data_IF_828691136068
#
_entry.id   IF_828691136068
#
_cell.length_a   1.000
_cell.length_b   1.000
_cell.length_c   1.000
_cell.angle_alpha   90.00
_cell.angle_beta   90.00
_cell.angle_gamma   90.00
#
_symmetry.space_group_name_H-M   'P 1'
#
loop_
_entity.id
_entity.type
_entity.pdbx_description
1 polymer ?
#
# COMPACT_ATOMS: atom_id res chain seq x y z
N UNK A 1 3.11 6.85 -17.46
CA UNK A 1 2.98 5.83 -18.09
C UNK A 1 2.27 5.76 -18.90
N UNK A 2 2.38 5.54 -20.18
CA UNK A 2 1.68 5.96 -21.44
C UNK A 2 0.39 4.58 -21.38
N UNK A 3 -1.11 5.17 -21.46
CA UNK A 3 -1.90 4.31 -21.48
C UNK A 3 -1.84 2.84 -22.43
N UNK A 4 -1.25 2.97 -23.55
CA UNK A 4 -0.52 1.84 -24.21
C UNK A 4 0.28 0.59 -23.08
N UNK A 5 1.39 1.61 -22.55
CA UNK A 5 2.61 0.32 -21.70
C UNK A 5 1.59 -0.13 -20.27
N UNK A 6 0.91 0.66 -19.87
CA UNK A 6 -1.06 -0.05 -18.77
C UNK A 6 -1.38 -0.86 -19.66
N UNK A 7 -1.90 -0.86 -20.79
CA UNK A 7 -2.75 -1.99 -21.10
C UNK A 7 -1.97 -3.02 -21.31
N UNK A 8 -1.03 -2.74 -21.60
CA UNK A 8 0.07 -4.09 -22.13
C UNK A 8 0.30 -5.04 -20.65
N UNK A 9 0.84 -4.06 -19.52
CA UNK A 9 1.04 -4.58 -18.10
C UNK A 9 -0.42 -5.25 -18.10
N UNK A 10 -1.45 -5.18 -17.99
CA UNK A 10 -2.31 -5.43 -17.67
C UNK A 10 -2.93 -7.00 -18.35
N UNK A 11 -2.95 -7.17 -19.59
CA UNK A 11 -2.80 -8.07 -20.65
C UNK A 11 -1.81 -9.43 -20.27
N UNK A 12 -0.46 -8.37 -20.38
CA UNK A 12 0.60 -9.82 -20.61
C UNK A 12 1.46 -9.73 -18.78
N UNK A 13 1.17 -9.42 -18.04
CA UNK A 13 1.69 -9.47 -16.80
C UNK A 13 0.44 -8.61 -15.53
N UNK A 14 0.02 -9.50 -15.43
CA UNK A 14 -1.40 -8.80 -14.52
C UNK A 14 -0.92 -8.94 -12.67
N UNK A 15 0.28 -9.74 -12.31
CA UNK A 15 0.55 -9.72 -11.01
C UNK A 15 1.11 -7.91 -11.24
N UNK A 16 1.42 -7.25 -12.31
CA UNK A 16 2.16 -5.43 -11.89
C UNK A 16 0.95 -4.97 -12.03
N UNK A 17 -0.24 -5.23 -12.18
CA UNK A 17 -1.63 -4.35 -12.54
C UNK A 17 -2.23 -4.43 -11.16
N UNK A 18 -1.95 -3.03 -11.00
CA UNK A 18 -2.60 -2.76 -9.51
C UNK A 18 -4.43 -1.66 -9.66
N UNK A 19 -5.24 -2.79 -9.40
CA UNK A 19 -6.24 -2.31 -9.78
C UNK A 19 -7.01 -0.78 -8.26
N UNK A 20 -7.38 -0.07 -8.73
CA UNK A 20 -7.83 0.82 -7.82
C UNK A 20 -9.67 0.23 -7.19
N UNK A 21 -9.93 1.14 -6.16
CA UNK A 21 -11.46 0.88 -5.77
C UNK A 21 -12.22 1.75 -6.57
N UNK A 22 -13.18 1.12 -6.98
CA UNK A 22 -14.68 1.87 -7.89
C UNK A 22 -15.05 2.97 -6.77
N UNK A 23 -14.77 4.41 -7.08
CA UNK A 23 -15.62 5.13 -6.20
C UNK A 23 -16.82 5.74 -6.64
N UNK A 24 -17.81 6.27 -6.25
CA UNK A 24 -19.24 6.31 -6.80
C UNK A 24 -18.97 7.81 -7.85
N UNK A 25 -20.25 8.06 -8.34
CA UNK A 25 -19.73 9.18 -9.58
C UNK A 25 -19.55 10.45 -8.58
N UNK A 26 -20.29 10.84 -7.51
CA UNK A 26 -20.08 11.90 -6.66
C UNK A 26 -18.76 11.72 -6.32
N UNK A 27 -17.72 11.19 -6.40
CA UNK A 27 -16.52 11.14 -5.56
C UNK A 27 -15.89 12.64 -6.71
N UNK A 28 -15.47 13.43 -5.32
CA UNK A 28 -14.71 14.67 -6.42
C UNK A 28 -13.31 14.32 -6.12
N UNK A 29 -12.81 14.04 -5.09
CA UNK A 29 -11.34 13.55 -4.74
C UNK A 29 -11.11 12.32 -3.87
N UNK A 30 -10.16 10.95 -3.97
CA UNK A 30 -9.91 9.99 -3.38
C UNK A 30 -8.83 10.25 -2.58
N UNK A 31 -8.89 9.78 -1.30
CA UNK A 31 -7.44 10.15 -0.44
C UNK A 31 -6.89 8.47 -0.76
N UNK A 32 -5.51 8.05 -0.88
CA UNK A 32 -5.06 6.93 -0.61
C UNK A 32 -4.40 7.17 0.62
N UNK A 33 -4.77 5.44 1.34
CA UNK A 33 -4.20 5.20 2.75
C UNK A 33 -2.50 5.48 2.44
N UNK A 34 -1.91 4.93 1.39
CA UNK A 34 -0.54 4.91 1.36
C UNK A 34 0.39 6.49 1.35
N UNK A 35 -1.34 7.22 0.96
CA UNK A 35 -0.09 8.63 0.86
C UNK A 35 -0.37 9.58 1.38
N UNK A 36 -1.48 9.36 2.47
CA UNK A 36 -1.81 10.17 3.95
C UNK A 36 -0.14 10.68 4.02
N UNK A 37 0.89 9.90 4.76
CA UNK A 37 2.06 10.37 5.24
C UNK A 37 2.93 11.26 4.36
N UNK A 38 2.63 11.17 2.85
CA UNK A 38 3.35 12.25 2.08
C UNK A 38 2.71 13.43 1.81
N UNK A 39 1.75 13.34 1.92
CA UNK A 39 0.55 14.90 2.64
C UNK A 39 1.19 15.81 3.49
N UNK A 40 1.75 15.22 4.81
CA UNK A 40 2.67 15.94 5.57
C UNK A 40 4.42 15.93 5.44
N UNK A 41 4.60 15.13 4.68
CA UNK A 41 6.36 14.82 4.84
C UNK A 41 6.34 15.76 3.66
N UNK A 42 5.63 15.57 2.47
CA UNK A 42 6.69 15.66 1.39
C UNK A 42 5.16 16.86 0.53
N UNK A 43 4.41 17.66 1.22
CA UNK A 43 3.43 18.41 0.30
C UNK A 43 3.19 18.77 -0.93
N UNK A 44 4.26 19.57 -0.96
CA UNK A 44 4.21 19.89 -2.83
C UNK A 44 4.41 18.76 -3.57
N UNK A 45 5.13 18.13 -3.35
CA UNK A 45 5.35 16.47 -4.42
C UNK A 45 3.88 15.97 -4.20
N UNK A 46 2.99 15.77 -3.39
CA UNK A 46 1.63 15.20 -2.93
C UNK A 46 0.49 15.91 -3.28
N UNK A 47 0.52 17.39 -3.67
CA UNK A 47 -0.42 18.24 -4.47
C UNK A 47 -0.06 18.30 -5.72
N UNK A 48 1.13 18.09 -6.02
CA UNK A 48 1.36 17.88 -7.98
C UNK A 48 1.18 16.21 -8.30
N UNK A 49 1.14 15.57 -7.66
CA UNK A 49 0.91 14.32 -7.77
C UNK A 49 -0.81 13.75 -7.51
N UNK A 50 -1.43 14.62 -6.88
CA UNK A 50 -2.87 14.21 -6.45
C UNK A 50 -4.03 15.28 -7.47
N UNK A 51 -3.22 16.34 -7.36
CA UNK A 51 -4.38 17.12 -7.47
C UNK A 51 -4.22 18.12 -9.06
N UNK A 52 -2.80 18.05 -9.27
CA UNK A 52 -2.73 18.69 -10.47
C UNK A 52 -2.40 17.08 -11.65
N UNK A 53 -2.36 15.90 -10.67
CA UNK A 53 -2.10 14.86 -11.70
C UNK A 53 -1.10 14.78 -12.54
N UNK A 54 0.22 15.36 -11.77
CA UNK A 54 1.32 15.23 -12.59
C UNK A 54 2.09 13.79 -11.94
N UNK A 55 2.79 12.87 -13.61
CA UNK A 55 3.24 11.76 -13.32
C UNK A 55 3.90 11.57 -11.66
N UNK A 56 3.73 10.54 -11.08
CA UNK A 56 4.58 10.22 -10.11
C UNK A 56 6.33 10.29 -10.26
N UNK A 57 6.86 10.82 -9.82
CA UNK A 57 8.22 10.66 -9.77
C UNK A 57 8.96 9.31 -9.55
N UNK A 58 8.26 8.67 -8.48
CA UNK A 58 8.85 7.28 -8.46
C UNK A 58 8.15 6.15 -9.44
N UNK A 59 9.23 5.75 -10.29
CA UNK A 59 8.61 4.85 -11.14
C UNK A 59 8.84 3.06 -11.03
N UNK A 60 9.33 3.02 -9.60
CA UNK A 60 9.39 1.87 -9.13
C UNK A 60 10.82 1.19 -9.27
N UNK A 61 11.26 -0.12 -8.53
CA UNK A 61 13.05 -0.06 -8.54
C UNK A 61 12.68 -1.90 -8.31
N UNK A 62 13.80 -2.25 -8.16
CA UNK A 62 13.86 -3.62 -7.66
C UNK A 62 12.96 -4.38 -6.30
N UNK A 63 13.45 -3.20 -5.25
CA UNK A 63 12.70 -3.20 -3.65
C UNK A 63 11.44 -3.74 -3.98
N UNK A 64 10.74 -2.24 -4.90
CA UNK A 64 9.21 -2.36 -4.82
C UNK A 64 8.55 -3.46 -6.55
N UNK A 65 9.49 -4.15 -6.99
CA UNK A 65 8.91 -5.10 -7.63
C UNK A 65 8.83 -6.65 -6.95
N UNK A 66 10.12 -6.87 -5.90
CA UNK A 66 9.79 -7.71 -5.16
C UNK A 66 8.62 -7.80 -4.07
N UNK A 67 8.74 -6.35 -3.71
CA UNK A 67 7.28 -6.42 -3.16
C UNK A 67 5.82 -7.13 -3.64
N UNK A 68 5.86 -6.27 -4.75
CA UNK A 68 4.54 -6.53 -5.63
C UNK A 68 3.99 -8.37 -5.92
N UNK A 69 5.20 -8.59 -6.31
CA UNK A 69 5.35 -10.40 -6.19
C UNK A 69 4.81 -11.19 -4.84
N UNK A 70 5.77 -10.70 -4.12
CA UNK A 70 5.55 -11.07 -2.90
C UNK A 70 4.16 -10.81 -2.20
N UNK A 71 3.52 -10.20 -2.38
CA UNK A 71 2.22 -9.80 -2.30
C UNK A 71 1.00 -10.47 -2.65
N UNK A 72 1.02 -10.55 -4.31
CA UNK A 72 0.33 -11.56 -5.02
C UNK A 72 0.89 -12.65 -4.84
N UNK A 73 1.74 -13.25 -3.94
CA UNK A 73 2.12 -14.72 -3.79
C UNK A 73 1.63 -14.66 -2.43
N UNK A 74 1.54 -13.43 -1.54
CA UNK A 74 0.37 -14.10 0.32
C UNK A 74 -1.03 -13.98 -0.42
N UNK A 75 -1.45 -13.40 -1.46
CA UNK A 75 -2.62 -13.25 -1.70
C UNK A 75 -3.11 -14.42 -2.13
N UNK A 76 -2.36 -15.35 -2.95
CA UNK A 76 -2.66 -16.62 -3.48
C UNK A 76 -2.78 -17.81 -2.51
N UNK A 77 -1.53 -17.75 -1.76
CA UNK A 77 -1.49 -18.89 -0.51
C UNK A 77 -2.85 -18.31 0.07
N UNK A 78 -3.10 -17.20 0.52
CA UNK A 78 -4.56 -17.38 1.44
C UNK A 78 -5.86 -17.22 0.68
N UNK A 79 -5.94 -17.30 -0.53
CA UNK A 79 -6.88 -17.53 -1.13
C UNK A 79 -7.23 -18.56 -2.41
N UNK A 80 -6.19 -19.69 -1.67
CA UNK A 80 -5.54 -21.50 -2.25
C UNK A 80 -5.93 -21.08 -3.49
N UNK A 81 -5.02 -19.91 -4.53
CA UNK A 81 -4.98 -19.73 -5.50
C UNK A 81 -3.78 -20.82 -5.82
N UNK A 82 -3.06 -21.78 -6.61
CA UNK A 82 -2.01 -22.08 -7.46
C UNK A 82 -1.28 -20.98 -7.83
N UNK A 83 0.03 -20.99 -7.73
CA UNK A 83 1.02 -20.02 -8.35
C UNK A 83 2.41 -20.50 -8.21
N UNK A 84 3.06 -20.73 -9.37
CA UNK A 84 4.00 -21.32 -9.75
C UNK A 84 5.47 -20.10 -9.80
N UNK A 85 6.59 -20.56 -9.38
CA UNK A 85 7.74 -19.90 -9.94
C UNK A 85 8.00 -19.34 -11.57
N UNK A 86 7.68 -20.37 -11.92
CA UNK A 86 8.00 -20.18 -13.56
C UNK A 86 6.57 -19.19 -14.58
N UNK A 87 5.42 -19.16 -14.06
CA UNK A 87 4.69 -17.96 -13.84
C UNK A 87 4.91 -16.89 -13.66
N UNK A 88 5.60 -16.65 -12.55
CA UNK A 88 5.68 -15.48 -11.74
C UNK A 88 7.08 -14.75 -12.81
N UNK A 89 8.12 -15.44 -12.85
CA UNK A 89 9.41 -15.14 -13.29
C UNK A 89 9.11 -15.04 -14.70
N UNK A 90 8.07 -15.65 -15.63
CA UNK A 90 7.54 -15.58 -16.57
C UNK A 90 6.76 -13.97 -16.65
N UNK A 91 5.94 -13.70 -16.04
CA UNK A 91 5.45 -12.20 -15.87
C UNK A 91 6.42 -11.21 -15.77
N UNK A 92 7.62 -10.97 -14.80
CA UNK A 92 8.51 -10.31 -14.46
C UNK A 92 9.25 -9.75 -15.87
N UNK A 93 9.86 -11.07 -16.58
CA UNK A 93 10.32 -10.67 -17.71
C UNK A 93 9.51 -10.06 -18.47
N UNK A 94 8.26 -10.25 -18.94
CA UNK A 94 7.54 -9.28 -19.76
C UNK A 94 7.34 -7.80 -19.09
N UNK A 95 7.02 -7.63 -17.68
CA UNK A 95 6.98 -6.52 -17.20
C UNK A 95 8.41 -6.09 -17.36
N UNK A 96 9.64 -6.22 -17.34
CA UNK A 96 10.63 -5.27 -17.24
C UNK A 96 11.08 -5.21 -18.96
N UNK A 97 10.90 -5.73 -20.02
CA UNK A 97 10.60 -5.93 -21.03
C UNK A 97 9.88 -4.79 -21.42
N UNK A 98 8.52 -4.45 -20.95
CA UNK A 98 7.37 -3.44 -21.19
C UNK A 98 7.97 -2.04 -20.87
N UNK A 99 8.46 -2.31 -19.37
CA UNK A 99 8.78 -0.51 -18.61
C UNK A 99 9.70 -0.02 -19.00
N UNK A 100 10.88 -1.07 -19.12
CA UNK A 100 12.14 -0.78 -19.95
C UNK A 100 12.92 0.08 -18.63
N UNK A 101 12.55 -0.11 -17.20
CA UNK A 101 13.27 1.00 -15.76
C UNK A 101 14.60 0.25 -15.52
N UNK A 102 15.92 1.07 -15.63
CA UNK A 102 17.10 0.58 -15.55
C UNK A 102 17.20 0.26 -13.96
N UNK A 103 16.04 0.44 -13.17
CA UNK A 103 16.85 0.61 -11.94
C UNK A 103 16.38 -0.70 -10.97
N UNK A 104 15.82 -1.22 -11.73
CA UNK A 104 14.81 -2.55 -11.58
C UNK A 104 15.71 -4.08 -11.93
N UNK A 105 16.82 -4.44 -11.04
CA UNK A 105 17.76 -5.73 -11.32
C UNK A 105 16.61 -6.74 -11.23
N UNK A 106 16.57 -7.77 -12.33
CA UNK A 106 15.68 -8.41 -12.23
C UNK A 106 16.35 -10.03 -11.46
N UNK A 107 17.95 -10.27 -11.31
CA UNK A 107 18.59 -11.20 -10.74
C UNK A 107 18.48 -11.18 -9.56
N UNK A 108 18.54 -10.12 -8.99
CA UNK A 108 18.42 -9.82 -7.07
C UNK A 108 17.25 -10.09 -7.23
N UNK A 109 16.13 -9.60 -8.10
CA UNK A 109 14.13 -10.04 -7.64
C UNK A 109 14.11 -11.68 -7.87
N UNK A 110 14.73 -11.88 -8.64
CA UNK A 110 14.57 -13.67 -8.46
C UNK A 110 15.17 -14.07 -7.48
N UNK A 111 16.04 -13.58 -6.44
CA UNK A 111 16.67 -14.39 -5.82
C UNK A 111 15.71 -13.91 -4.58
N UNK A 112 15.64 -12.61 -3.99
CA UNK A 112 15.09 -11.73 -3.12
C UNK A 112 13.17 -12.88 -3.07
N UNK A 113 13.11 -12.17 -3.85
CA UNK A 113 11.08 -12.70 -3.38
C UNK A 113 10.63 -14.09 -2.71
N UNK A 114 11.74 -15.34 -3.64
CA UNK A 114 11.34 -15.94 -2.81
C UNK A 114 11.58 -16.81 -1.52
N UNK A 115 12.70 -16.28 -1.13
CA UNK A 115 13.60 -16.03 0.23
C UNK A 115 12.11 -15.39 1.06
N UNK A 116 11.90 -14.68 0.88
CA UNK A 116 11.06 -13.45 1.53
C UNK A 116 9.64 -13.77 1.95
N UNK A 117 9.32 -14.12 0.67
CA UNK A 117 7.55 -14.87 0.27
C UNK A 117 7.43 -16.31 1.57
N UNK A 118 8.82 -17.22 1.37
CA UNK A 118 8.59 -18.40 1.76
C UNK A 118 8.72 -18.11 3.19
N UNK A 119 9.33 -17.03 3.96
CA UNK A 119 9.17 -16.65 5.47
C UNK A 119 8.16 -16.25 6.16
N UNK A 120 7.39 -15.39 5.04
CA UNK A 120 6.14 -14.52 5.71
C UNK A 120 5.17 -15.93 5.75
N UNK A 121 5.32 -16.25 4.28
CA UNK A 121 4.05 -17.80 4.09
C UNK A 121 3.73 -18.58 5.28
N UNK A 122 5.04 -19.17 5.51
CA UNK A 122 5.63 -20.20 6.58
C UNK A 122 5.32 -19.58 7.78
N UNK A 123 5.48 -19.00 7.98
CA UNK A 123 5.87 -18.17 9.85
C UNK A 123 4.84 -17.42 9.90
N UNK A 124 4.14 -16.96 9.20
CA UNK A 124 2.79 -15.92 9.43
C UNK A 124 1.44 -16.59 8.80
N UNK A 125 1.29 -16.75 7.61
CA UNK A 125 0.37 -16.60 6.84
C UNK A 125 -0.87 -18.01 7.32
N UNK A 126 0.58 -19.00 7.30
CA UNK A 126 -0.14 -20.38 6.90
C UNK A 126 -0.68 -20.83 8.26
N UNK A 127 0.18 -20.39 9.61
CA UNK A 127 -0.40 -20.43 10.92
C UNK A 127 -1.32 -19.53 11.41
N UNK A 128 -1.37 -18.35 10.82
CA UNK A 128 -2.86 -17.98 10.96
C UNK A 128 -3.93 -18.13 10.66
N UNK A 129 -3.82 -18.59 9.32
CA UNK A 129 -4.82 -19.06 8.01
C UNK A 129 -5.49 -20.76 8.81
N UNK A 130 -4.46 -21.06 9.70
CA UNK A 130 -5.02 -22.66 10.50
C UNK A 130 -5.65 -22.14 11.37
N UNK A 131 -5.67 -21.25 12.60
CA UNK A 131 -6.33 -20.45 13.62
C UNK A 131 -8.50 -20.68 12.83
N UNK A 132 -8.69 -20.70 11.51
CA UNK A 132 -9.86 -20.76 11.33
C UNK A 132 -10.76 -19.58 11.64
N UNK A 133 -10.14 -18.34 11.62
CA UNK A 133 -10.39 -16.33 11.80
C UNK A 133 -11.28 -16.39 10.82
N UNK A 134 -11.93 -15.60 10.09
CA UNK A 134 -12.03 -14.98 8.67
C UNK A 134 -11.29 -14.41 8.27
N UNK A 135 -10.87 -14.54 7.46
CA UNK A 135 -9.70 -13.50 6.54
C UNK A 135 -10.65 -12.77 5.37
N UNK A 136 -10.67 -11.50 5.11
CA UNK A 136 -10.19 -10.85 3.72
C UNK A 136 -8.41 -10.50 3.17
N UNK A 137 -8.34 -10.75 2.26
CA UNK A 137 -7.25 -10.37 1.25
C UNK A 137 -7.34 -9.38 0.15
N UNK A 138 -6.72 -8.42 -0.07
CA UNK A 138 -6.47 -7.62 -1.18
C UNK A 138 -8.37 -6.96 -0.95
N UNK A 139 -8.65 -6.70 -0.36
CA UNK A 139 -10.22 -6.00 0.06
C UNK A 139 -10.34 -4.46 -0.45
N UNK A 140 -10.43 -4.35 -1.61
CA UNK A 140 -10.92 -2.97 -2.13
C UNK A 140 -12.03 -2.32 -1.35
N UNK A 141 -11.46 -1.42 -0.58
CA UNK A 141 -12.44 -0.70 0.18
C UNK A 141 -12.81 0.80 -0.12
N UNK A 142 -13.71 0.91 0.35
CA UNK A 142 -13.55 2.73 0.23
C UNK A 142 -14.61 3.52 1.72
N UNK A 143 -14.59 4.06 2.38
CA UNK A 143 -14.94 5.14 2.57
C UNK A 143 -15.45 6.59 2.68
N UNK A 144 -16.34 7.13 2.87
CA UNK A 144 -16.71 8.88 2.68
C UNK A 144 -16.15 9.16 3.81
N UNK A 145 -15.27 10.32 3.58
CA UNK A 145 -14.79 11.43 4.77
C UNK A 145 -15.50 12.78 5.09
N UNK A 146 -15.71 13.25 4.00
CA UNK A 146 -16.60 14.22 3.76
C UNK A 146 -17.90 14.37 2.39
N UNK A 147 -18.11 14.53 2.41
CA UNK A 147 -19.09 14.65 0.84
C UNK A 147 -18.66 14.73 -0.56
N UNK A 148 -18.46 13.92 -0.93
CA UNK A 148 -17.79 13.83 -2.48
C UNK A 148 -15.69 13.52 -1.79
N UNK A 149 -15.69 13.71 -0.85
CA UNK A 149 -14.35 13.11 -0.52
C UNK A 149 -14.37 11.66 0.47
N UNK A 150 -13.56 10.49 -0.29
CA UNK A 150 -13.78 9.43 -0.39
C UNK A 150 -12.10 8.62 0.33
N UNK A 151 -12.26 8.08 1.15
CA UNK A 151 -10.59 7.25 1.95
C UNK A 151 -10.92 5.88 0.97
N UNK A 152 -9.97 5.78 0.22
CA UNK A 152 -9.90 4.25 -0.25
C UNK A 152 -8.80 3.55 -0.81
N UNK A 153 -8.43 2.38 -0.79
CA UNK A 153 -7.57 1.15 -1.41
C UNK A 153 -7.68 -0.18 -1.30
N UNK A 154 -6.55 -0.78 -1.36
CA UNK A 154 -6.62 -2.49 -1.26
C UNK A 154 -6.02 -2.44 0.08
N UNK A 155 -6.73 -3.29 1.10
CA UNK A 155 -6.19 -3.31 1.98
C UNK A 155 -5.45 -5.07 2.07
N UNK A 156 -4.44 -5.17 2.79
CA UNK A 156 -3.65 -6.48 2.11
C UNK A 156 -4.06 -7.34 2.87
N UNK A 157 -5.04 -7.16 4.40
CA UNK A 157 -5.49 -8.35 5.18
C UNK A 157 -6.21 -8.03 5.91
N UNK A 158 -7.35 -8.55 6.09
CA UNK A 158 -7.99 -8.25 7.87
C UNK A 158 -8.24 -9.20 8.33
N UNK A 159 -7.53 -9.89 9.79
CA UNK A 159 -7.89 -11.03 10.43
C UNK A 159 -8.50 -10.74 11.53
N UNK A 160 -10.33 -11.21 11.61
CA UNK A 160 -10.65 -10.75 12.89
C UNK A 160 -10.53 -9.42 12.80
N UNK A 161 -10.56 -8.95 13.60
CA UNK A 161 -10.75 -7.39 14.47
C UNK A 161 -8.91 -6.70 14.25
N UNK A 162 -8.27 -7.49 13.60
CA UNK A 162 -6.79 -7.19 13.31
C UNK A 162 -6.51 -6.47 11.60
N UNK A 163 -6.35 -5.08 11.43
CA UNK A 163 -5.81 -4.36 9.86
C UNK A 163 -4.46 -5.10 10.20
N UNK A 164 -3.91 -5.99 8.75
CA UNK A 164 -2.85 -5.94 8.58
C UNK A 164 -1.66 -5.56 7.17
N UNK A 165 -0.35 -5.24 7.15
CA UNK A 165 -0.29 -4.71 6.48
C UNK A 165 1.08 -5.26 5.94
N UNK A 166 1.87 -5.60 4.89
CA UNK A 166 2.81 -6.36 4.74
C UNK A 166 3.98 -5.44 4.19
N UNK A 167 5.19 -5.78 4.44
CA UNK A 167 6.38 -5.16 4.31
C UNK A 167 7.44 -5.77 3.73
N UNK A 168 7.92 -5.71 2.97
CA UNK A 168 9.52 -6.42 2.42
C UNK A 168 10.56 -5.37 2.83
N UNK A 169 11.41 -5.78 3.68
CA UNK A 169 12.53 -4.46 3.88
C UNK A 169 14.00 -5.18 4.38
N UNK A 170 14.88 -4.60 3.29
CA UNK A 170 16.38 -4.81 3.69
C UNK A 170 17.25 -4.81 4.76
N UNK A 171 16.54 -4.24 6.04
CA UNK A 171 17.19 -3.92 7.19
C UNK A 171 15.91 -4.31 8.05
N UNK A 172 16.70 -5.37 9.20
CA UNK A 172 15.95 -5.41 10.36
C UNK A 172 15.51 -3.96 11.02
N UNK A 173 14.04 -4.23 10.71
CA UNK A 173 12.96 -2.90 11.72
C UNK A 173 13.12 -3.20 13.19
N UNK A 174 12.90 -1.81 13.62
CA UNK A 174 12.51 -1.84 15.00
C UNK A 174 11.20 -2.61 15.04
N UNK A 175 11.16 -3.57 16.33
CA UNK A 175 10.17 -4.61 16.70
C UNK A 175 9.70 -4.47 17.52
N UNK A 176 9.63 -3.08 18.23
CA UNK A 176 8.59 -2.52 18.89
C UNK A 176 7.79 -1.68 18.84
N UNK A 177 7.86 -1.11 17.77
CA UNK A 177 6.90 -0.29 17.48
C UNK A 177 6.79 -0.11 16.15
N UNK A 178 5.35 0.60 15.71
CA UNK A 178 4.88 0.65 14.14
C UNK A 178 5.31 1.83 13.69
N UNK A 179 6.14 2.01 12.65
CA UNK A 179 7.01 3.50 12.32
C UNK A 179 5.61 4.09 12.07
N UNK A 180 5.43 5.33 12.23
CA UNK A 180 4.55 6.39 11.64
C UNK A 180 4.16 6.00 10.08
N UNK A 181 4.39 6.70 9.20
CA UNK A 181 4.10 6.30 7.82
C UNK A 181 3.42 5.07 7.63
N UNK A 182 3.57 3.73 8.11
CA UNK A 182 2.81 2.48 8.07
C UNK A 182 2.12 2.27 9.07
N UNK A 183 1.89 2.79 10.11
CA UNK A 183 0.63 3.27 11.11
C UNK A 183 -0.27 4.00 10.72
N UNK A 184 -0.08 4.99 10.06
CA UNK A 184 -1.17 6.11 9.63
C UNK A 184 -1.80 5.56 8.04
N UNK A 185 -1.60 4.21 7.36
CA UNK A 185 -1.80 3.62 6.41
C UNK A 185 -2.56 2.61 7.08
N UNK A 186 -2.06 1.88 8.36
CA UNK A 186 -2.92 1.09 8.64
C UNK A 186 -4.21 1.36 9.73
N UNK A 187 -4.02 2.58 9.94
CA UNK A 187 -5.37 3.00 10.85
C UNK A 187 -5.98 3.75 9.97
N UNK A 188 -5.97 4.02 8.50
CA UNK A 188 -6.79 4.35 7.71
C UNK A 188 -8.19 3.32 7.24
N UNK A 189 -7.09 2.15 6.80
CA UNK A 189 -7.42 0.90 6.67
C UNK A 189 -8.81 0.59 7.79
N UNK A 190 -8.23 0.55 8.72
CA UNK A 190 -8.64 0.71 10.01
C UNK A 190 -10.49 1.31 10.16
N UNK A 191 -10.34 2.64 9.78
CA UNK A 191 -11.49 3.80 9.61
C UNK A 191 -12.74 3.03 9.11
N UNK A 192 -11.51 2.87 7.58
CA UNK A 192 -12.67 2.46 6.07
C UNK A 192 -13.28 1.27 6.84
N UNK A 193 -12.67 0.43 7.20
CA UNK A 193 -13.67 -0.95 7.97
C UNK A 193 -14.60 -0.77 9.19
N UNK A 194 -13.99 0.03 9.93
CA UNK A 194 -15.07 0.36 10.93
C UNK A 194 -16.55 1.43 10.26
N UNK A 195 -16.41 1.96 9.61
CA UNK A 195 -17.37 2.83 8.35
C UNK A 195 -18.37 1.90 8.11
N UNK A 196 -17.84 0.55 7.64
CA UNK A 196 -18.47 -0.14 6.83
C UNK A 196 -19.03 -1.17 8.12
N UNK A 197 -19.12 -1.10 9.50
CA UNK A 197 -19.51 -1.88 10.18
C UNK A 197 -18.96 -3.05 10.62
N UNK A 198 -17.40 -3.39 10.42
CA UNK A 198 -16.61 -3.84 11.12
C UNK A 198 -16.11 -3.91 12.53
N UNK A 199 -15.86 -4.41 13.27
CA UNK A 199 -15.14 -4.30 14.50
C UNK A 199 -13.41 -4.61 14.03
N UNK A 200 -12.62 -3.49 14.55
CA UNK A 200 -10.99 -3.82 14.25
C UNK A 200 -10.90 -2.86 15.26
N UNK A 201 -9.80 -3.72 16.43
CA UNK A 201 -9.26 -3.16 17.29
C UNK A 201 -8.06 -3.31 17.27
N UNK A 202 -7.17 -3.46 16.25
CA UNK A 202 -5.40 -3.95 15.97
C UNK A 202 -5.38 -3.46 15.06
N UNK A 203 -3.85 -3.05 14.76
CA UNK A 203 -2.91 -2.84 13.59
C UNK A 203 -2.03 -3.81 13.74
N UNK A 204 -1.48 -4.51 12.63
CA UNK A 204 -0.40 -5.29 12.41
C UNK A 204 0.43 -5.07 11.19
N UNK A 205 1.48 -4.60 11.68
CA UNK A 205 2.79 -4.94 10.22
C UNK A 205 3.20 -6.14 9.99
N UNK A 206 3.51 -6.47 9.41
CA UNK A 206 4.63 -8.32 8.97
C UNK A 206 5.09 -7.77 8.36
N UNK A 207 6.58 -7.66 8.77
CA UNK A 207 8.00 -7.92 7.53
C UNK A 207 8.57 -8.80 7.42
N UNK A 208 8.36 -9.21 5.96
CA UNK A 208 9.65 -10.50 5.45
C UNK A 208 10.86 -9.00 5.21
N UNK A 209 12.04 -10.07 6.21
CA UNK A 209 13.16 -9.47 6.04
C UNK A 209 14.06 -10.18 5.18
N UNK A 210 14.72 -9.26 4.25
CA UNK A 210 15.85 -9.81 3.22
C UNK A 210 17.01 -10.65 3.90
N UNK A 211 17.51 -11.43 3.44
CA UNK A 211 18.75 -12.26 4.01
C UNK A 211 19.82 -11.31 3.67
N UNK A 212 20.94 -11.54 4.76
CA UNK A 212 22.14 -10.95 4.49
C UNK A 212 23.00 -12.19 3.92
N UNK A 213 24.83 -12.07 3.80
CA UNK A 213 25.79 -13.07 4.01
C UNK A 213 25.79 -13.58 5.13
N UNK A 214 25.23 -13.39 6.38
CA UNK A 214 25.16 -14.06 7.28
C UNK A 214 24.22 -14.33 8.28
N UNK A 215 22.76 -13.44 7.54
CA UNK A 215 21.62 -13.70 8.65
C UNK A 215 20.46 -14.10 7.48
N UNK A 216 19.88 -15.32 7.74
CA UNK A 216 18.75 -15.67 6.83
C UNK A 216 17.66 -14.34 6.92
N UNK A 217 16.57 -15.12 5.99
CA UNK A 217 15.38 -14.30 5.50
C UNK A 217 14.75 -14.40 7.06
N UNK A 218 13.74 -13.42 7.22
CA UNK A 218 13.07 -13.54 8.23
C UNK A 218 11.42 -12.99 8.31
N UNK A 219 10.65 -13.48 9.26
CA UNK A 219 9.48 -12.98 9.54
C UNK A 219 9.40 -12.30 10.45
N UNK A 220 9.07 -10.98 10.83
CA UNK A 220 8.65 -10.14 11.69
C UNK A 220 7.32 -9.60 11.99
N UNK A 221 6.70 -9.36 12.98
CA UNK A 221 5.47 -9.33 13.42
C UNK A 221 5.19 -7.80 14.36
N UNK A 222 4.55 -7.07 14.25
CA UNK A 222 4.08 -5.88 15.18
C UNK A 222 3.28 -5.60 15.26
N UNK A 223 2.54 -5.80 16.42
CA UNK A 223 1.34 -5.77 16.85
C UNK A 223 0.96 -4.64 17.66
N UNK A 224 0.32 -3.25 17.34
CA UNK A 224 -0.67 -2.49 18.06
C UNK A 224 -2.10 -1.88 18.33
N UNK A 225 -2.09 -2.15 19.54
CA UNK A 225 -4.35 -1.79 20.30
C UNK A 225 -4.28 -0.41 18.95
N UNK A 226 -5.45 -0.39 18.97
CA UNK A 226 -5.95 0.93 18.31
C UNK A 226 -6.47 1.70 19.67
N UNK A 227 -6.23 2.16 20.52
CA UNK A 227 -6.18 3.44 21.66
C UNK A 227 -7.46 4.40 20.73
N UNK A 228 -7.66 5.51 21.91
CA UNK A 228 -8.25 6.21 21.34
C UNK A 228 -7.63 7.82 20.75
N UNK A 229 -6.21 7.75 21.14
CA UNK A 229 -5.84 8.81 20.96
C UNK A 229 -5.28 8.18 18.88
N UNK A 230 -4.73 7.62 18.93
CA UNK A 230 -5.22 6.74 16.97
C UNK A 230 -6.19 6.77 16.58
N UNK A 231 -7.45 6.34 17.11
CA UNK A 231 -8.74 6.39 16.50
C UNK A 231 -8.94 8.11 16.42
N UNK A 232 -8.51 9.38 17.40
CA UNK A 232 -9.00 10.29 17.32
C UNK A 232 -7.88 11.15 16.03
N UNK A 233 -6.80 10.39 15.79
CA UNK A 233 -5.32 10.82 14.94
C UNK A 233 -6.24 10.57 13.51
N UNK A 234 -6.27 9.42 13.70
CA UNK A 234 -6.57 8.95 12.25
C UNK A 234 -8.18 9.82 11.43
N UNK A 235 -8.91 10.00 12.39
CA UNK A 235 -10.22 10.76 12.03
C UNK A 235 -9.62 12.49 11.91
N UNK A 236 -9.40 13.11 12.45
CA UNK A 236 -8.41 14.55 12.11
C UNK A 236 -7.75 14.39 10.94
N UNK A 237 -6.79 13.22 10.82
CA UNK A 237 -5.85 13.43 9.52
C UNK A 237 -6.53 13.67 8.73
N UNK A 238 -7.76 12.74 8.54
CA UNK A 238 -8.57 12.36 7.02
C UNK A 238 -9.64 13.42 7.20
N UNK A 239 -10.16 14.31 7.90
CA UNK A 239 -10.69 15.57 7.94
C UNK A 239 -9.62 16.47 7.24
N UNK A 240 -8.39 16.90 8.12
CA UNK A 240 -7.61 17.70 7.64
C UNK A 240 -7.49 17.99 5.97
N UNK A 241 -7.22 16.75 5.45
CA UNK A 241 -6.85 16.61 4.02
C UNK A 241 -8.26 16.91 3.44
N UNK A 242 -9.38 16.11 3.57
CA UNK A 242 -11.02 16.61 2.51
C UNK A 242 -10.90 17.52 2.93
N UNK A 243 -10.48 18.64 3.93
CA UNK A 243 -10.88 20.37 3.82
C UNK A 243 -10.18 21.15 3.14
N UNK A 244 -8.75 20.17 3.23
CA UNK A 244 -7.52 21.16 2.39
C UNK A 244 -7.71 20.86 0.73
N UNK A 245 -8.37 19.89 0.53
CA UNK A 245 -8.71 19.79 -0.85
C UNK A 245 -10.06 20.35 -1.34
N UNK A 246 -10.60 20.18 -0.21
CA UNK A 246 -11.62 21.32 -0.96
C UNK A 246 -11.46 22.97 -0.96
N UNK A 247 -10.75 23.02 -0.24
CA UNK A 247 -10.11 24.62 -0.23
C UNK A 247 -9.65 24.91 -1.23
N UNK A 248 -8.43 23.78 -1.86
CA UNK A 248 -7.61 24.12 -2.43
C UNK A 248 -8.53 24.12 -4.22
N UNK A 249 -9.69 23.36 -4.14
CA UNK A 249 -10.53 23.13 -5.34
C UNK A 249 -11.40 24.58 -5.74
N UNK A 250 -12.09 24.83 -4.63
CA UNK A 250 -12.75 26.14 -4.70
C UNK A 250 -11.63 27.43 -4.57
N UNK A 251 -10.58 27.19 -4.35
CA UNK A 251 -9.73 28.91 -4.18
C UNK A 251 -8.47 28.18 -4.62
N UNK A 252 -7.53 27.88 -5.82
CA UNK A 252 -6.25 27.20 -6.10
C UNK A 252 -5.40 28.41 -5.48
N UNK A 253 -5.35 29.70 -5.32
CA UNK A 253 -4.47 30.20 -4.61
C UNK A 253 -4.04 29.46 -3.16
N UNK A 254 -4.84 29.25 -2.30
CA UNK A 254 -4.83 28.78 -1.50
C UNK A 254 -3.71 27.69 -1.66
N UNK A 255 -2.93 26.58 -2.67
CA UNK A 255 -2.10 25.90 -2.45
C UNK A 255 -0.97 26.16 -2.29
N UNK A 256 -0.70 27.78 -2.47
CA UNK A 256 0.32 27.96 -1.87
C UNK A 256 0.60 28.10 -0.69
N UNK A 257 -0.37 28.06 0.34
CA UNK A 257 -0.67 28.29 1.55
C UNK A 257 -0.37 26.77 2.41
N UNK A 258 -1.37 25.91 1.90
CA UNK A 258 -1.20 24.94 2.25
C UNK A 258 0.22 23.94 2.06
N UNK A 259 0.02 23.81 1.19
CA UNK A 259 1.26 22.98 0.41
C UNK A 259 2.64 24.05 0.34
N UNK A 260 3.35 23.89 1.20
CA UNK A 260 4.59 24.96 1.17
C UNK A 260 5.97 24.39 0.26
N UNK A 261 6.51 25.03 0.08
CA UNK A 261 7.58 24.92 -1.14
C UNK A 261 6.94 24.58 -2.66
N UNK A 262 5.60 25.06 -2.95
CA UNK A 262 5.38 25.19 -4.02
C UNK A 262 6.13 26.58 -4.99
N UNK A 263 7.35 26.06 -5.66
CA UNK A 263 7.77 27.11 -6.59
C UNK A 263 7.11 27.86 -6.93
N UNK A 264 6.87 29.22 -6.97
CA UNK A 264 6.16 30.35 -7.78
C UNK A 264 6.87 30.68 -9.48
N UNK A 265 7.04 29.48 -9.82
CA UNK A 265 7.48 29.74 -11.19
C UNK A 265 6.57 28.86 -12.36
N UNK A 266 5.17 29.00 -11.89
CA UNK A 266 3.91 28.62 -12.69
C UNK A 266 3.34 29.46 -12.67
#
# INVERSE_FOLDING_TARGET
MNNDVKQRIKEECPIFDYEKPAFPDDCIFNISPSQIDKFFSYPSVWYRENLLGQEQSFQGNTASVTGTIAHHIYKCVTQKIPVTREDINAQLMRYVQIVQNPDIDVNQVMIDYPLVSAEVVNNYIIPQDAKGMQVRCEDMIIAEVLKGIYVGGSCDRLEGDTVVDYKNVGKLPNQDVIPFNYKIQLLAYAYIYRKKGFEVNNIKLVYGVKPTKTIPARCICVNEPIDYVADKLINDTLQLIAESVLMVKENPRLAYLIFKNLDFKE
#
